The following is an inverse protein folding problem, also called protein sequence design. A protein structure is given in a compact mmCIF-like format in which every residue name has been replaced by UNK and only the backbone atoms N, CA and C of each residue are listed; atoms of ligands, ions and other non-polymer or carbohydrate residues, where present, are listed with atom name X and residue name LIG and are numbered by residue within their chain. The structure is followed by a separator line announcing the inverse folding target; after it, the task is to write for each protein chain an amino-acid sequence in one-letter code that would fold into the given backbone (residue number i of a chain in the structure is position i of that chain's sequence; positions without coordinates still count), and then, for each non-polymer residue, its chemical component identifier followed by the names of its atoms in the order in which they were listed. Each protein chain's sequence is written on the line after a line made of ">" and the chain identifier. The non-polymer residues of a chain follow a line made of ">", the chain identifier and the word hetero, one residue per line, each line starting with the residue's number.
data_IF_493541471978
#
_entry.id   IF_493541471978
#
_cell.length_a   1.000
_cell.length_b   1.000
_cell.length_c   1.000
_cell.angle_alpha   90.00
_cell.angle_beta   90.00
_cell.angle_gamma   90.00
#
_symmetry.space_group_name_H-M   'P 1'
#
loop_
_entity.id
_entity.type
_entity.pdbx_description
1 polymer ?
#
# COMPACT_ATOMS: atom_id res chain seq x y z
N UNK A 1 -17.01 -6.84 3.69
CA UNK A 1 -16.66 -7.44 2.59
C UNK A 1 -15.16 -6.72 2.28
N UNK A 2 -15.70 -5.53 1.58
CA UNK A 2 -14.89 -4.58 1.31
C UNK A 2 -13.79 -3.69 2.33
N UNK A 3 -14.96 -3.21 3.85
CA UNK A 3 -14.27 -2.70 4.73
C UNK A 3 -13.02 -3.43 5.86
N UNK A 4 -12.75 -4.85 5.46
CA UNK A 4 -12.01 -5.70 6.39
C UNK A 4 -10.90 -5.87 5.44
N UNK A 5 -10.92 -5.41 4.05
CA UNK A 5 -9.89 -5.62 3.02
C UNK A 5 -9.37 -4.59 3.10
N UNK A 6 -9.61 -3.42 3.20
CA UNK A 6 -9.53 -2.25 3.47
C UNK A 6 -8.19 -1.94 4.52
N UNK A 7 -8.85 -2.71 6.31
CA UNK A 7 -8.25 -2.78 7.14
C UNK A 7 -6.78 -3.48 7.00
N UNK A 8 -6.99 -4.63 6.59
CA UNK A 8 -5.69 -5.77 6.20
C UNK A 8 -4.75 -5.04 5.56
N UNK A 9 -4.89 -4.25 4.42
CA UNK A 9 -3.98 -3.76 3.34
C UNK A 9 -3.63 -2.34 4.29
N UNK A 10 -3.81 -1.95 5.13
CA UNK A 10 -3.28 -0.63 5.97
C UNK A 10 -2.53 -1.07 7.02
N UNK A 11 -2.86 -2.47 7.81
CA UNK A 11 -2.03 -2.77 8.45
C UNK A 11 -1.14 -3.87 7.96
N UNK A 12 -1.30 -4.20 6.82
CA UNK A 12 0.09 -4.71 5.91
C UNK A 12 1.22 -3.63 5.60
N UNK A 13 0.34 -2.20 5.10
CA UNK A 13 1.33 -1.68 4.95
C UNK A 13 2.14 -0.67 6.22
N UNK A 14 1.49 -0.41 7.31
CA UNK A 14 2.09 -0.38 8.57
C UNK A 14 3.07 -1.29 8.72
N UNK A 15 3.34 -2.74 9.05
CA UNK A 15 4.13 -3.24 9.25
C UNK A 15 5.14 -3.51 8.55
N UNK A 16 4.90 -3.25 6.75
CA UNK A 16 6.00 -3.16 6.04
C UNK A 16 6.88 -1.16 6.26
N UNK A 17 6.24 -0.90 6.85
CA UNK A 17 6.80 0.83 6.88
C UNK A 17 7.73 0.50 8.44
N UNK A 18 7.48 -0.41 9.15
CA UNK A 18 7.83 -0.69 10.69
C UNK A 18 9.43 -1.90 10.02
N UNK A 19 9.25 -2.24 9.68
CA UNK A 19 10.27 -3.29 8.86
C UNK A 19 11.40 -2.04 8.24
N UNK A 20 10.74 -1.41 7.35
CA UNK A 20 11.79 -0.40 6.29
C UNK A 20 12.33 0.19 7.32
N UNK A 21 12.18 0.77 8.50
CA UNK A 21 12.71 1.38 9.33
C UNK A 21 13.90 0.13 10.20
N UNK A 22 13.46 -0.73 10.22
CA UNK A 22 14.98 -1.84 11.18
C UNK A 22 15.62 -1.41 10.00
N UNK A 23 15.11 -1.81 8.31
CA UNK A 23 16.29 -2.22 7.42
C UNK A 23 17.43 -1.26 7.24
N UNK A 24 16.47 0.63 7.47
CA UNK A 24 17.61 1.58 7.98
C UNK A 24 18.51 1.67 8.50
N UNK A 25 18.05 1.45 9.43
CA UNK A 25 18.70 1.54 10.53
C UNK A 25 20.14 0.49 10.87
N UNK A 26 19.79 -0.50 9.77
CA UNK A 26 21.07 -2.02 9.67
C UNK A 26 21.63 -1.57 8.41
N UNK A 27 21.32 -0.32 7.70
CA UNK A 27 22.00 0.13 6.68
C UNK A 27 21.40 -0.72 5.15
N UNK A 28 20.39 -1.46 5.49
CA UNK A 28 19.78 -2.24 4.34
C UNK A 28 19.14 -1.35 3.40
N UNK A 29 19.45 -0.59 2.62
CA UNK A 29 18.62 0.53 1.50
C UNK A 29 18.07 -0.27 0.70
N UNK A 30 18.55 -1.14 0.28
CA UNK A 30 17.65 -1.20 -1.25
C UNK A 30 16.65 -2.16 -0.20
N UNK A 31 16.48 -3.21 0.37
CA UNK A 31 15.40 -3.79 1.18
C UNK A 31 14.77 -3.09 1.39
N UNK A 32 14.87 -1.12 2.07
CA UNK A 32 13.98 -0.68 2.37
C UNK A 32 13.54 -0.06 1.83
N UNK A 33 13.84 0.52 0.11
CA UNK A 33 13.64 0.77 -0.63
C UNK A 33 12.13 -0.21 -1.21
N UNK A 34 12.33 -1.45 -1.36
CA UNK A 34 11.42 -2.15 -1.26
C UNK A 34 10.51 -2.69 -0.74
N UNK A 35 10.62 -2.53 0.91
CA UNK A 35 9.58 -2.47 1.50
C UNK A 35 8.62 -1.43 1.44
N UNK A 36 9.44 0.08 1.46
CA UNK A 36 8.47 1.22 1.48
C UNK A 36 7.60 1.38 -0.01
N UNK A 37 8.36 0.86 -1.19
CA UNK A 37 7.14 0.74 -2.37
C UNK A 37 6.14 0.11 -1.94
N UNK A 38 6.40 -1.31 -1.85
CA UNK A 38 5.30 -2.10 -1.03
C UNK A 38 4.07 -1.57 -0.17
N UNK A 39 4.68 -1.01 0.83
CA UNK A 39 3.40 -0.12 1.50
C UNK A 39 2.94 0.91 0.84
N UNK A 40 3.44 1.50 -0.20
CA UNK A 40 2.64 2.44 -0.53
C UNK A 40 1.87 1.59 -1.61
N UNK A 41 2.33 0.86 -2.18
CA UNK A 41 1.04 -0.18 -3.20
C UNK A 41 0.28 -0.36 -2.27
N UNK A 42 0.61 -1.34 -0.76
CA UNK A 42 -1.16 -1.74 -0.26
C UNK A 42 -1.70 -0.16 0.21
N UNK A 43 -1.36 0.67 0.22
CA UNK A 43 -2.17 2.14 1.00
C UNK A 43 -2.64 2.20 -0.36
N UNK A 44 -2.21 3.18 -1.78
CA UNK A 44 -2.71 2.57 -2.99
C UNK A 44 -4.24 1.81 -3.29
N UNK A 45 -4.00 0.35 -3.28
CA UNK A 45 -4.36 -0.54 -2.62
C UNK A 45 -5.98 -0.03 -1.63
N UNK A 46 -5.81 0.22 -0.83
CA UNK A 46 -6.47 0.06 -0.06
C UNK A 46 -7.51 1.32 -0.42
N UNK A 47 -6.96 2.68 -0.88
CA UNK A 47 -7.43 3.79 -1.58
C UNK A 47 -8.54 3.46 -2.60
N UNK A 48 -8.20 2.37 -3.52
CA UNK A 48 -8.52 2.12 -4.46
C UNK A 48 -10.10 1.31 -4.31
N UNK A 49 -9.80 0.39 -3.52
CA UNK A 49 -10.81 -0.30 -2.48
C UNK A 49 -11.89 0.75 -1.64
N UNK A 50 -11.66 1.57 -0.94
CA UNK A 50 -12.59 2.51 -0.40
C UNK A 50 -13.13 3.60 -1.51
N UNK A 51 -12.61 3.80 -2.73
CA UNK A 51 -13.13 4.41 -4.26
C UNK A 51 -14.11 3.62 -4.86
N UNK A 52 -14.31 2.15 -4.78
CA UNK A 52 -15.02 1.97 -5.26
C UNK A 52 -16.04 1.31 -4.71
N UNK A 53 -16.97 2.67 -3.70
CA UNK A 53 -17.66 3.64 -4.13
C UNK A 53 -17.62 4.27 -5.58
N UNK A 54 -17.89 3.45 -6.76
CA UNK A 54 -18.11 3.78 -8.41
C UNK A 54 -16.85 4.06 -8.83
N UNK A 55 -16.29 3.41 -9.19
CA UNK A 55 -15.58 3.28 -10.14
C UNK A 55 -15.30 2.01 -11.37
N UNK A 56 -16.39 2.33 -12.45
CA UNK A 56 -16.23 1.26 -13.50
C UNK A 56 -15.35 0.57 -14.45
N UNK A 57 -14.17 1.03 -14.40
CA UNK A 57 -13.03 0.18 -15.54
C UNK A 57 -11.62 0.63 -14.68
N UNK A 58 -10.92 -0.50 -15.55
CA UNK A 58 -9.72 -0.78 -15.10
C UNK A 58 -8.91 0.72 -16.10
N UNK A 59 -8.86 1.68 -16.77
CA UNK A 59 -8.65 2.62 -17.62
C UNK A 59 -8.80 3.83 -16.50
N UNK A 60 -9.96 3.70 -16.05
CA UNK A 60 -10.13 4.84 -14.97
C UNK A 60 -9.44 4.69 -13.31
N UNK A 61 -8.62 3.39 -13.53
CA UNK A 61 -7.88 3.65 -12.33
C UNK A 61 -6.56 4.15 -12.44
N UNK A 62 -5.95 3.92 -13.89
CA UNK A 62 -5.08 4.88 -14.37
C UNK A 62 -5.07 5.95 -14.74
N UNK A 63 -6.47 6.42 -14.80
CA UNK A 63 -6.61 8.48 -14.91
C UNK A 63 -6.65 9.11 -13.70
N UNK A 64 -6.50 8.50 -12.44
CA UNK A 64 -6.71 8.92 -11.27
C UNK A 64 -5.49 9.31 -10.75
N UNK A 65 -4.62 8.86 -11.12
CA UNK A 65 -3.04 9.10 -10.79
C UNK A 65 -2.34 9.77 -12.01
#
# INVERSE_FOLDING_TARGET
>A
MSEINVTLLVEKAKKYIKSAKLLLDNGDFDSTASRIYYAMHYMAEALILIKNLKIKSHRGLISVF
#
